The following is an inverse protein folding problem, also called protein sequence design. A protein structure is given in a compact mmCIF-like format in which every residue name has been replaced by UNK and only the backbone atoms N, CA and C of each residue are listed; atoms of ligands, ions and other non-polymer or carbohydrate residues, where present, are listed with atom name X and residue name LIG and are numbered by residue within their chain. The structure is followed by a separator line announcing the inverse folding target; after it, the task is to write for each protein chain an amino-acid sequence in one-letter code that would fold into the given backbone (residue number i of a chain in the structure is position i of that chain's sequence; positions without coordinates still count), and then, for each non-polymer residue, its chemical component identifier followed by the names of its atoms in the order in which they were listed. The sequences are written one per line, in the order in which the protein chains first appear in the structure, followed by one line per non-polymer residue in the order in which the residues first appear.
data_IF_254022320555
#
_entry.id   IF_254022320555
#
_cell.length_a   1.000
_cell.length_b   1.000
_cell.length_c   1.000
_cell.angle_alpha   90.00
_cell.angle_beta   90.00
_cell.angle_gamma   90.00
#
_symmetry.space_group_name_H-M   'P 1'
#
loop_
_entity.id
_entity.type
_entity.pdbx_description
1 polymer ?
#
# COMPACT_ATOMS: atom_id res chain seq x y z
N UNK A 1 20.14 8.39 5.14
CA UNK A 1 20.89 7.71 6.33
C UNK A 1 20.24 8.63 7.75
N UNK A 2 19.42 7.35 8.42
CA UNK A 2 18.70 7.97 9.72
C UNK A 2 19.33 7.28 10.97
N UNK A 3 20.07 7.35 11.77
CA UNK A 3 20.60 6.67 12.97
C UNK A 3 19.27 6.08 13.36
N UNK A 4 19.06 4.88 14.34
CA UNK A 4 18.08 4.80 15.46
C UNK A 4 18.56 5.02 16.70
N UNK A 5 17.62 5.49 17.60
CA UNK A 5 18.16 6.11 19.11
C UNK A 5 18.95 5.37 19.69
N UNK A 6 19.32 3.94 19.35
CA UNK A 6 19.45 2.78 19.95
C UNK A 6 19.95 2.04 18.65
N UNK A 7 21.51 1.92 19.10
CA UNK A 7 21.85 1.12 18.32
C UNK A 7 23.31 1.15 17.33
N UNK A 8 24.33 0.65 16.99
CA UNK A 8 25.10 1.13 16.21
C UNK A 8 24.61 0.97 14.05
N UNK A 9 23.72 0.23 14.28
CA UNK A 9 23.22 0.13 12.68
C UNK A 9 23.14 1.14 11.70
N UNK A 10 23.40 0.76 10.61
CA UNK A 10 23.03 2.49 9.90
C UNK A 10 21.96 1.30 9.12
N UNK A 11 20.78 1.61 8.96
CA UNK A 11 19.33 1.53 8.39
C UNK A 11 19.33 1.90 7.14
N UNK A 12 19.79 0.93 5.94
CA UNK A 12 19.86 1.57 4.53
C UNK A 12 17.95 2.16 4.41
N UNK A 13 17.96 3.05 4.37
CA UNK A 13 16.32 3.99 4.66
C UNK A 13 16.13 3.63 3.30
N UNK A 14 15.62 2.41 2.51
CA UNK A 14 15.04 2.12 1.13
C UNK A 14 13.58 2.85 1.47
N UNK A 15 13.00 2.69 0.31
CA UNK A 15 11.81 3.44 0.23
C UNK A 15 10.63 1.76 0.54
N UNK A 16 9.70 2.16 1.31
CA UNK A 16 8.90 1.71 1.82
C UNK A 16 7.84 0.46 0.77
N UNK A 17 7.33 1.73 0.08
CA UNK A 17 6.24 1.17 -0.66
C UNK A 17 6.57 1.75 -2.20
N UNK A 18 5.83 0.86 -3.37
CA UNK A 18 5.38 2.03 -4.29
C UNK A 18 3.91 2.09 -4.52
N UNK A 19 3.53 3.51 -4.92
CA UNK A 19 2.07 3.54 -5.12
C UNK A 19 1.97 4.02 -6.79
N UNK A 20 0.44 3.11 -6.86
CA UNK A 20 0.30 3.24 -8.22
C UNK A 20 -0.79 3.60 -8.44
N UNK A 21 -1.37 4.86 -9.04
CA UNK A 21 -2.44 5.56 -9.12
C UNK A 21 -3.50 4.59 -10.46
N UNK A 22 -4.86 4.05 -9.74
CA UNK A 22 -5.70 3.53 -10.88
C UNK A 22 -6.96 4.18 -10.79
N UNK A 23 -7.66 3.32 -11.70
CA UNK A 23 -9.22 3.77 -11.55
C UNK A 23 -9.98 2.94 -10.76
N UNK A 24 -10.95 3.46 -9.85
CA UNK A 24 -11.92 2.59 -8.85
C UNK A 24 -11.93 1.43 -9.36
N UNK A 25 -13.07 1.93 -10.82
CA UNK A 25 -13.84 1.04 -11.57
C UNK A 25 -13.30 0.03 -12.23
N UNK A 26 -11.90 0.25 -12.57
CA UNK A 26 -10.85 -0.61 -13.62
C UNK A 26 -10.58 -1.88 -12.65
N UNK A 27 -10.56 -2.93 -13.64
CA UNK A 27 -9.99 -4.43 -13.42
C UNK A 27 -8.36 -4.24 -14.55
N UNK A 28 -8.44 -3.38 -14.73
CA UNK A 28 -7.12 -3.21 -16.04
C UNK A 28 -5.80 -2.95 -15.14
N UNK A 29 -5.03 -3.75 -14.09
CA UNK A 29 -4.22 -3.54 -13.11
C UNK A 29 -3.08 -3.21 -13.93
N UNK A 30 -1.89 -2.20 -13.36
CA UNK A 30 -0.73 -2.32 -14.32
C UNK A 30 0.15 -3.32 -13.94
N UNK A 31 1.11 -4.06 -14.73
CA UNK A 31 1.76 -5.26 -14.82
C UNK A 31 2.65 -5.21 -13.45
N UNK A 32 2.01 -6.09 -12.20
CA UNK A 32 2.82 -6.26 -11.18
C UNK A 32 4.29 -7.42 -11.25
N UNK A 33 4.03 -8.29 -12.27
CA UNK A 33 5.02 -9.26 -12.57
C UNK A 33 6.27 -8.76 -12.36
N UNK A 34 7.23 -7.56 -12.68
CA UNK A 34 8.34 -6.83 -12.20
C UNK A 34 8.36 -6.48 -11.24
N UNK A 35 7.55 -6.69 -10.00
CA UNK A 35 8.00 -6.35 -8.68
C UNK A 35 8.80 -7.67 -8.25
N UNK A 36 10.47 -6.52 -7.86
CA UNK A 36 11.51 -7.20 -7.23
C UNK A 36 10.97 -8.29 -6.24
N UNK A 37 12.14 -8.93 -5.63
CA UNK A 37 11.80 -10.08 -4.99
C UNK A 37 11.30 -8.90 -3.46
N UNK A 38 10.18 -9.59 -2.61
CA UNK A 38 9.88 -8.05 -1.88
C UNK A 38 9.36 -7.06 -1.85
N UNK A 39 9.03 -6.46 -3.40
CA UNK A 39 8.40 -5.38 -3.82
C UNK A 39 6.91 -4.80 -3.31
N UNK A 40 6.58 -3.78 -3.04
CA UNK A 40 5.51 -3.32 -2.02
C UNK A 40 4.85 -2.50 -3.06
N UNK A 41 3.56 -3.05 -3.83
CA UNK A 41 2.92 -2.34 -4.93
C UNK A 41 1.56 -1.77 -3.68
N UNK A 42 1.34 -0.57 -3.76
CA UNK A 42 -0.20 -0.03 -3.41
C UNK A 42 -0.22 0.35 -4.20
N UNK A 43 -2.05 0.01 -4.67
CA UNK A 43 -2.73 0.63 -5.64
C UNK A 43 -3.76 1.85 -5.10
N UNK A 44 -3.73 3.08 -5.61
CA UNK A 44 -3.94 4.26 -5.02
C UNK A 44 -5.56 4.64 -5.74
N UNK A 45 -6.36 5.27 -5.54
CA UNK A 45 -7.91 5.40 -6.62
C UNK A 45 -7.45 6.88 -7.08
N UNK A 46 -6.99 7.22 -8.49
CA UNK A 46 -7.37 8.91 -8.72
C UNK A 46 -8.16 9.30 -7.96
N UNK A 47 -7.48 10.75 -7.95
CA UNK A 47 -7.93 12.08 -7.32
C UNK A 47 -7.72 11.92 -6.01
N UNK A 48 -7.15 10.80 -5.12
CA UNK A 48 -6.96 10.82 -3.98
C UNK A 48 -5.55 11.35 -3.52
N UNK A 49 -4.43 11.07 -4.49
CA UNK A 49 -3.26 12.06 -4.24
C UNK A 49 -2.76 13.14 -4.17
N UNK A 50 -2.68 14.42 -3.69
CA UNK A 50 -1.97 15.39 -3.96
C UNK A 50 -1.02 15.17 -4.90
N UNK A 51 -1.16 16.53 -5.66
CA UNK A 51 -0.31 16.36 -7.04
C UNK A 51 0.84 16.57 -7.25
N UNK A 52 1.55 16.84 -5.81
CA UNK A 52 3.03 16.86 -5.05
C UNK A 52 3.07 15.74 -3.95
N UNK A 53 2.75 14.38 -4.42
CA UNK A 53 3.63 13.71 -3.45
C UNK A 53 5.08 13.90 -3.40
N UNK A 54 5.55 13.44 -2.55
CA UNK A 54 7.24 14.41 -2.28
C UNK A 54 7.37 12.15 -2.76
N UNK A 55 8.17 12.41 -3.85
CA UNK A 55 8.67 11.37 -5.13
C UNK A 55 9.72 10.44 -3.94
N UNK A 56 10.52 11.06 -3.27
CA UNK A 56 11.84 10.50 -2.83
C UNK A 56 11.82 9.32 -1.82
N UNK A 57 10.17 8.85 -1.49
CA UNK A 57 10.31 7.97 -0.67
C UNK A 57 9.10 6.61 -0.74
N UNK A 58 8.69 7.18 -2.37
CA UNK A 58 7.93 6.13 -2.99
C UNK A 58 8.18 5.86 -4.36
N UNK A 59 8.81 6.40 -4.94
CA UNK A 59 9.13 6.20 -6.79
C UNK A 59 10.36 5.42 -6.98
N UNK A 60 11.51 4.52 -6.03
CA UNK A 60 12.37 4.00 -6.60
C UNK A 60 12.33 2.53 -5.68
N UNK A 61 13.35 1.75 -6.23
CA UNK A 61 12.78 0.20 -5.62
C UNK A 61 13.47 -0.59 -4.54
N UNK A 62 12.91 -0.87 -3.79
CA UNK A 62 13.31 -1.10 -2.39
C UNK A 62 14.25 -2.18 -2.43
N UNK A 63 15.55 -1.71 -2.29
CA UNK A 63 16.51 -2.72 -2.11
C UNK A 63 15.84 -3.79 -0.48
N UNK A 64 15.49 -4.84 -0.79
CA UNK A 64 14.42 -5.74 0.10
C UNK A 64 14.83 -5.59 1.36
N UNK A 65 13.57 -5.14 2.11
CA UNK A 65 13.77 -5.51 3.47
C UNK A 65 13.08 -6.96 3.70
N UNK A 66 13.70 -7.94 4.25
CA UNK A 66 13.42 -9.07 4.08
C UNK A 66 11.68 -10.00 5.10
N UNK A 67 11.06 -8.82 5.72
CA UNK A 67 9.75 -8.87 6.02
C UNK A 67 8.81 -7.98 5.42
N UNK A 68 8.61 -7.98 4.23
CA UNK A 68 6.78 -7.54 3.57
C UNK A 68 5.76 -7.29 4.78
N UNK A 69 5.25 -8.14 5.42
CA UNK A 69 4.33 -7.57 6.36
C UNK A 69 4.62 -6.98 7.84
N UNK A 70 5.88 -6.61 8.13
CA UNK A 70 6.46 -5.34 9.06
C UNK A 70 6.64 -4.40 8.38
N UNK A 71 6.83 -4.50 7.09
CA UNK A 71 7.23 -2.89 6.36
C UNK A 71 5.12 -2.25 5.96
N UNK A 72 4.62 -3.60 5.66
CA UNK A 72 3.26 -2.45 5.45
C UNK A 72 2.39 -2.48 7.38
N UNK A 73 2.68 -3.61 8.01
CA UNK A 73 2.48 -2.81 9.39
C UNK A 73 3.13 -1.72 9.70
N UNK A 74 4.20 -1.08 9.52
CA UNK A 74 4.74 0.16 9.52
C UNK A 74 4.18 1.27 9.35
N UNK A 75 3.93 1.01 7.74
CA UNK A 75 3.24 2.13 7.26
C UNK A 75 1.87 2.13 7.43
N UNK A 76 0.82 0.93 8.18
CA UNK A 76 -0.26 1.34 8.64
C UNK A 76 -0.71 2.08 9.98
N UNK A 77 0.72 1.21 10.66
CA UNK A 77 0.49 2.34 11.80
C UNK A 77 0.89 3.66 11.83
N UNK A 78 2.15 3.72 11.02
CA UNK A 78 3.00 5.02 10.84
C UNK A 78 1.98 5.36 9.36
N UNK A 79 0.54 5.19 9.83
CA UNK A 79 -0.31 6.22 8.97
C UNK A 79 0.29 7.69 7.91
N UNK A 80 1.63 7.93 7.54
CA UNK A 80 2.88 9.11 7.99
C UNK A 80 3.53 9.03 6.58
N UNK A 81 3.69 10.60 6.49
CA UNK A 81 3.59 11.19 7.29
C UNK A 81 2.45 12.88 6.95
N UNK A 82 2.67 13.81 7.40
CA UNK A 82 1.81 14.57 7.83
C UNK A 82 0.58 15.44 6.44
N UNK A 83 1.11 14.63 5.56
CA UNK A 83 0.62 15.16 4.72
C UNK A 83 -0.82 13.92 3.82
N UNK A 84 -0.57 12.92 4.28
CA UNK A 84 -1.70 11.85 4.12
C UNK A 84 -3.26 11.54 5.02
N UNK A 85 -4.01 12.25 4.83
CA UNK A 85 -5.52 11.78 5.62
C UNK A 85 -5.33 10.69 6.22
N UNK A 86 -6.66 10.50 7.03
CA UNK A 86 -6.70 8.98 7.45
C UNK A 86 -7.06 8.09 5.92
N UNK A 87 -6.52 7.24 5.97
CA UNK A 87 -6.99 6.61 4.98
C UNK A 87 -7.13 5.31 5.12
N UNK A 88 -8.16 4.54 4.44
CA UNK A 88 -8.60 3.38 4.75
C UNK A 88 -7.75 2.01 3.81
N UNK A 89 -7.49 1.19 4.25
CA UNK A 89 -6.80 -0.05 4.10
C UNK A 89 -7.19 -1.08 3.61
N UNK A 90 -6.97 -1.50 2.13
CA UNK A 90 -8.54 -2.61 1.43
C UNK A 90 -7.49 -3.64 0.64
N UNK A 91 -7.79 -4.94 1.30
CA UNK A 91 -6.97 -5.98 0.48
C UNK A 91 -8.09 -6.46 -0.88
N UNK A 92 -7.25 -6.20 -1.97
CA UNK A 92 -7.92 -7.04 -3.13
C UNK A 92 -7.58 -8.33 -3.36
N UNK A 93 -8.46 -9.24 -3.04
CA UNK A 93 -8.15 -10.68 -3.22
C UNK A 93 -8.22 -11.39 -4.50
N UNK A 94 -8.47 -10.98 -5.56
CA UNK A 94 -8.53 -10.76 -7.17
C UNK A 94 -8.18 -9.99 -8.40
N UNK A 95 -7.40 -10.21 -8.93
CA UNK A 95 -7.53 -9.34 -10.01
C UNK A 95 -8.09 -9.07 -11.15
N UNK A 96 -9.51 -10.00 -11.04
CA UNK A 96 -10.87 -9.79 -11.31
C UNK A 96 -11.81 -8.75 -10.51
N UNK A 97 -11.23 -8.45 -9.32
CA UNK A 97 -12.01 -7.19 -8.34
C UNK A 97 -11.64 -6.37 -8.84
N UNK A 98 -12.83 -4.85 -8.67
CA UNK A 98 -12.61 -3.39 -8.54
C UNK A 98 -12.25 -3.39 -7.46
N UNK A 99 -11.60 -2.09 -7.00
CA UNK A 99 -11.78 -1.73 -5.72
C UNK A 99 -13.49 -1.45 -5.56
N UNK A 100 -13.94 -0.58 -6.33
CA UNK A 100 -15.82 -0.03 -5.93
C UNK A 100 -16.06 -1.72 -5.46
N UNK A 101 -16.43 -2.69 -6.09
CA UNK A 101 -16.96 -3.87 -5.87
C UNK A 101 -15.59 -4.72 -4.58
N UNK A 102 -15.12 -4.64 -3.95
CA UNK A 102 -14.29 -4.33 -2.68
C UNK A 102 -14.89 -3.99 -1.51
N UNK A 103 -15.19 -2.47 -2.40
CA UNK A 103 -15.41 -1.45 -0.57
C UNK A 103 -17.25 -1.86 -0.30
N UNK A 104 -18.04 -2.24 -2.00
CA UNK A 104 -18.96 -2.64 -1.63
C UNK A 104 -19.55 -3.66 -0.86
N UNK A 105 -18.40 -5.00 -1.35
CA UNK A 105 -18.59 -5.95 -0.54
C UNK A 105 -17.96 -6.11 0.70
N UNK A 106 -17.30 -5.17 1.00
CA UNK A 106 -16.74 -4.66 2.82
C UNK A 106 -18.27 -4.25 3.74
N UNK A 107 -19.08 -3.73 3.13
CA UNK A 107 -20.19 -2.59 3.59
C UNK A 107 -19.72 -1.39 3.59
N UNK A 108 -18.90 -0.94 2.31
CA UNK A 108 -18.02 0.77 2.31
C UNK A 108 -18.44 0.84 0.99
N UNK A 109 -19.49 0.69 0.83
CA UNK A 109 -20.04 1.22 -0.84
C UNK A 109 -20.24 2.67 -1.06
N UNK A 110 -20.54 3.33 0.17
CA UNK A 110 -21.36 4.70 0.52
C UNK A 110 -20.14 5.25 0.90
N UNK A 111 -18.60 4.88 1.37
CA UNK A 111 -17.34 5.51 1.51
C UNK A 111 -17.08 6.82 0.05
N UNK A 112 -17.16 8.05 0.27
CA UNK A 112 -16.73 9.49 -0.34
C UNK A 112 -15.04 9.40 -0.11
N UNK A 113 -14.83 8.59 -1.73
CA UNK A 113 -13.28 8.51 -2.02
C UNK A 113 -12.64 9.68 -2.17
N UNK A 114 -13.76 10.87 -2.01
CA UNK A 114 -12.58 12.34 -2.05
C UNK A 114 -12.11 12.41 -0.69
N UNK A 115 -13.32 12.06 0.04
CA UNK A 115 -12.80 12.64 1.70
C UNK A 115 -12.04 11.30 2.72
N UNK A 116 -11.88 10.01 2.08
CA UNK A 116 -11.41 9.34 2.10
C UNK A 116 -10.35 8.42 2.12
N UNK A 117 -9.07 8.97 1.75
CA UNK A 117 -7.82 7.88 1.02
C UNK A 117 -8.02 6.53 0.95
N UNK A 118 -7.61 6.21 0.15
CA UNK A 118 -8.11 4.61 0.15
C UNK A 118 -6.85 3.59 -0.55
N UNK A 119 -5.66 3.37 0.23
CA UNK A 119 -4.59 2.19 0.02
C UNK A 119 -4.96 0.34 -0.27
N UNK A 120 -4.80 0.12 -1.28
CA UNK A 120 -5.51 -1.06 -1.94
C UNK A 120 -4.32 -2.01 -1.91
N UNK A 121 -4.27 -3.20 -1.62
CA UNK A 121 -3.06 -4.27 -1.95
C UNK A 121 -3.67 -5.29 -2.49
N UNK A 122 -3.28 -5.82 -3.48
CA UNK A 122 -3.31 -6.45 -4.32
C UNK A 122 -2.83 -7.80 -3.97
N UNK A 123 -3.32 -8.60 -3.08
CA UNK A 123 -3.26 -9.62 -2.44
C UNK A 123 -2.68 -10.77 -3.31
N UNK A 124 -3.01 -10.86 -4.84
CA UNK A 124 -2.21 -11.66 -5.58
C UNK A 124 -0.85 -11.29 -6.11
N UNK A 125 -0.18 -9.97 -5.87
CA UNK A 125 0.78 -9.97 -6.19
C UNK A 125 1.66 -10.12 -4.69
N UNK A 126 1.23 -10.59 -3.83
CA UNK A 126 2.22 -11.04 -2.13
C UNK A 126 2.45 -12.07 -2.55
N UNK A 127 3.13 -13.24 -1.83
CA UNK A 127 4.09 -14.22 -1.80
C UNK A 127 2.60 -14.66 -0.38
N UNK A 128 2.15 -16.22 -1.20
CA UNK A 128 1.30 -17.06 -0.56
C UNK A 128 1.52 -16.68 0.92
N UNK A 129 2.67 -17.08 1.62
CA UNK A 129 2.90 -17.36 2.73
C UNK A 129 2.63 -16.13 3.77
N UNK A 130 2.32 -14.52 3.16
CA UNK A 130 2.38 -13.57 3.71
C UNK A 130 0.84 -13.02 3.38
N UNK A 131 0.19 -13.44 2.71
CA UNK A 131 -1.34 -13.24 2.03
C UNK A 131 -1.69 -12.77 3.32
N UNK A 132 -2.15 -14.16 4.40
CA UNK A 132 -3.14 -14.14 5.44
C UNK A 132 -2.55 -13.03 6.43
N UNK A 133 -1.66 -12.85 6.37
CA UNK A 133 -0.43 -11.38 7.52
C UNK A 133 -1.23 -10.12 7.30
N UNK A 134 -0.92 -9.85 5.77
CA UNK A 134 -1.18 -9.28 5.18
C UNK A 134 -2.74 -8.76 4.92
N UNK A 135 -3.26 -9.64 4.87
CA UNK A 135 -4.96 -9.21 4.84
C UNK A 135 -5.68 -8.74 6.45
N UNK A 136 -5.16 -9.27 7.28
CA UNK A 136 -5.50 -9.28 8.53
C UNK A 136 -4.83 -8.00 8.77
N UNK A 137 -3.54 -7.09 8.22
CA UNK A 137 -2.73 -5.52 8.25
C UNK A 137 -3.97 -4.76 7.46
N UNK A 138 -4.99 -5.33 6.86
CA UNK A 138 -6.16 -4.30 5.81
C UNK A 138 -7.08 -4.27 6.42
N UNK A 139 -7.44 -5.21 7.46
CA UNK A 139 -8.67 -5.28 8.53
C UNK A 139 -8.42 -3.92 9.05
N UNK A 140 -8.93 -2.61 8.88
CA UNK A 140 -8.94 -1.56 9.65
C UNK A 140 -9.41 -2.45 11.43
N UNK A 141 -9.25 -1.61 12.45
CA UNK A 141 -9.59 -1.49 13.94
C UNK A 141 -11.19 -0.99 13.75
#
# INVERSE_FOLDING_TARGET
MRRTPLGKDQILVGPYATLLLVEPSSTDWPDLSELAENGLALLVPTGQMPAATPKARLEMEPHGHPALVRRLGHLFWYKLGVELPDVLTLALSSPSQSIADALAGGGLGDIDLDAVACLCVPLWAIPVADRQAVAALCQHP
#
